data_IF_770987808648
#
_entry.id   IF_770987808648
#
_cell.length_a   1.000
_cell.length_b   1.000
_cell.length_c   1.000
_cell.angle_alpha   90.00
_cell.angle_beta   90.00
_cell.angle_gamma   90.00
#
_symmetry.space_group_name_H-M   'P 1'
#
loop_
_entity.id
_entity.type
_entity.pdbx_description
1 polymer ?
#
# COMPACT_ATOMS: atom_id res chain seq x y z
N UNK A 1 -27.42 9.38 19.89
CA UNK A 1 -27.81 9.05 18.09
C UNK A 1 -27.04 7.92 17.84
N UNK A 2 -27.57 6.15 17.23
CA UNK A 2 -26.63 5.16 16.73
C UNK A 2 -25.92 5.85 15.57
N UNK A 3 -24.40 5.53 15.58
CA UNK A 3 -23.24 5.80 14.78
C UNK A 3 -23.83 5.17 13.48
N UNK A 4 -23.78 5.83 12.25
CA UNK A 4 -23.88 5.25 11.13
C UNK A 4 -23.05 4.73 10.72
N UNK A 5 -23.31 3.28 10.14
CA UNK A 5 -22.72 1.84 9.54
C UNK A 5 -21.86 2.05 8.17
N UNK A 6 -20.45 2.33 8.48
CA UNK A 6 -19.62 2.29 7.56
C UNK A 6 -20.22 1.04 6.54
N UNK A 7 -20.95 1.08 5.48
CA UNK A 7 -21.02 0.07 4.60
C UNK A 7 -20.40 -0.22 3.23
N UNK A 8 -19.18 0.68 3.03
CA UNK A 8 -17.98 0.67 2.55
C UNK A 8 -17.28 -1.01 3.18
N UNK A 9 -17.17 -0.74 4.28
CA UNK A 9 -16.17 -1.86 5.24
C UNK A 9 -16.62 -3.01 5.59
N UNK A 10 -18.09 -3.12 5.04
CA UNK A 10 -19.04 -4.61 5.03
C UNK A 10 -18.38 -5.55 4.33
N UNK A 11 -18.15 -6.81 4.59
CA UNK A 11 -18.45 -7.80 3.65
C UNK A 11 -20.03 -8.06 3.04
N UNK A 12 -19.37 -8.61 1.97
CA UNK A 12 -21.17 -9.07 1.21
C UNK A 12 -22.04 -9.35 2.18
N UNK A 13 -21.86 -10.45 2.85
CA UNK A 13 -22.99 -10.97 3.34
C UNK A 13 -23.15 -10.35 4.62
N UNK A 14 -22.36 -9.35 5.38
CA UNK A 14 -23.11 -8.68 6.24
C UNK A 14 -23.69 -7.57 5.81
N UNK A 15 -23.45 -6.80 4.77
CA UNK A 15 -24.34 -5.93 3.49
C UNK A 15 -25.51 -6.79 3.45
N UNK A 16 -25.88 -7.74 3.27
CA UNK A 16 -26.85 -8.90 3.13
C UNK A 16 -27.77 -8.35 4.49
N UNK A 17 -27.07 -8.41 5.39
CA UNK A 17 -27.71 -8.64 6.83
C UNK A 17 -27.93 -7.43 7.33
N UNK A 18 -27.43 -6.30 6.70
CA UNK A 18 -27.74 -4.86 6.93
C UNK A 18 -29.15 -4.62 6.25
N UNK A 19 -28.93 -4.93 4.84
CA UNK A 19 -30.13 -4.75 4.17
C UNK A 19 -31.35 -5.39 4.70
N UNK A 20 -30.98 -6.78 4.91
CA UNK A 20 -32.60 -7.50 4.86
C UNK A 20 -32.67 -7.46 6.63
N UNK A 21 -32.07 -7.29 7.87
CA UNK A 21 -32.13 -6.92 8.90
C UNK A 21 -32.55 -5.79 9.20
N UNK A 22 -31.37 -5.04 8.93
CA UNK A 22 -31.42 -3.69 9.75
C UNK A 22 -33.04 -2.67 9.12
N UNK A 23 -32.52 -2.77 7.61
CA UNK A 23 -33.41 -2.17 6.82
C UNK A 23 -34.74 -2.87 6.09
N UNK A 24 -35.38 -4.05 6.68
CA UNK A 24 -35.94 -4.60 6.19
C UNK A 24 -36.29 -5.03 4.44
N UNK A 25 -35.40 -4.61 3.86
CA UNK A 25 -35.32 -4.88 2.53
C UNK A 25 -34.59 -6.21 1.98
N UNK A 26 -35.33 -6.57 0.48
CA UNK A 26 -34.99 -7.66 -0.18
C UNK A 26 -33.59 -8.22 -0.27
N UNK A 27 -32.91 -9.40 -0.05
CA UNK A 27 -31.53 -9.66 -0.26
C UNK A 27 -31.00 -9.21 -1.43
N UNK A 28 -31.68 -9.08 -2.52
CA UNK A 28 -31.22 -8.63 -4.45
C UNK A 28 -30.75 -7.37 -4.07
N UNK A 29 -31.26 -6.25 -3.04
CA UNK A 29 -31.23 -4.90 -3.01
C UNK A 29 -29.39 -4.53 -2.67
N UNK A 30 -28.83 -5.60 -2.09
CA UNK A 30 -27.42 -5.88 -1.02
C UNK A 30 -26.54 -5.73 -2.27
N UNK A 31 -26.80 -6.16 -3.71
CA UNK A 31 -26.42 -6.69 -5.10
C UNK A 31 -26.06 -5.31 -5.73
N UNK A 32 -27.65 -4.65 -6.05
CA UNK A 32 -28.04 -2.98 -6.83
C UNK A 32 -26.63 -2.45 -5.44
N UNK A 33 -26.38 -2.09 -4.40
CA UNK A 33 -25.98 -1.07 -3.64
C UNK A 33 -25.04 -1.32 -3.86
N UNK A 34 -24.63 -2.43 -3.50
CA UNK A 34 -22.93 -3.17 -4.38
C UNK A 34 -22.10 -2.43 -5.23
N UNK A 35 -23.07 -2.66 -6.40
CA UNK A 35 -22.81 -1.48 -7.40
C UNK A 35 -22.91 -0.64 -7.53
N UNK A 36 -23.33 -0.10 -7.12
CA UNK A 36 -23.30 1.59 -6.73
C UNK A 36 -21.98 2.03 -6.21
N UNK A 37 -21.54 1.37 -4.95
CA UNK A 37 -20.65 1.50 -4.23
C UNK A 37 -19.26 1.18 -5.19
N UNK A 38 -19.57 0.12 -5.56
CA UNK A 38 -18.40 0.24 -6.69
C UNK A 38 -17.81 1.11 -7.70
N UNK A 39 -18.86 1.86 -7.96
CA UNK A 39 -19.03 3.26 -8.74
C UNK A 39 -18.58 4.60 -8.26
N UNK A 40 -18.09 4.02 -6.89
CA UNK A 40 -18.75 5.54 -5.98
C UNK A 40 -19.44 6.36 -6.30
N UNK A 41 -20.92 6.00 -6.30
CA UNK A 41 -22.30 6.66 -6.02
C UNK A 41 -22.65 7.24 -4.99
N UNK A 42 -23.13 7.97 -5.04
CA UNK A 42 -23.86 8.93 -3.35
C UNK A 42 -25.23 8.00 -3.75
N UNK A 43 -25.75 7.76 -2.06
CA UNK A 43 -27.39 7.44 -1.93
C UNK A 43 -28.20 7.83 -2.77
N UNK A 44 -27.97 9.17 -2.54
CA UNK A 44 -29.45 10.23 -3.40
C UNK A 44 -29.08 9.80 -5.10
N UNK A 45 -28.23 9.61 -5.47
CA UNK A 45 -27.78 9.11 -7.06
C UNK A 45 -27.83 7.71 -7.49
N UNK A 46 -28.15 6.99 -6.51
CA UNK A 46 -29.05 5.57 -6.25
C UNK A 46 -30.05 5.23 -7.19
N UNK A 47 -30.38 6.02 -8.78
CA UNK A 47 -31.26 5.82 -9.10
C UNK A 47 -32.14 4.60 -9.75
N UNK A 48 -31.71 3.78 -9.60
CA UNK A 48 -32.56 1.77 -9.38
C UNK A 48 -33.19 1.87 -7.57
N UNK A 49 -32.70 2.69 -6.99
CA UNK A 49 -33.89 2.37 -5.38
C UNK A 49 -34.55 3.41 -5.35
N UNK A 50 -35.39 3.03 -4.87
CA UNK A 50 -36.84 3.59 -4.70
C UNK A 50 -36.34 5.06 -3.50
N UNK A 51 -37.10 6.19 -3.31
CA UNK A 51 -36.92 7.22 -2.78
C UNK A 51 -36.25 7.25 -1.08
N UNK A 52 -37.47 6.29 -0.82
CA UNK A 52 -37.74 6.32 0.82
C UNK A 52 -36.09 5.36 1.38
N UNK A 53 -36.26 4.29 0.28
CA UNK A 53 -34.56 3.40 0.72
C UNK A 53 -33.35 4.42 0.70
N UNK A 54 -33.01 4.86 -0.37
CA UNK A 54 -32.39 5.86 -0.76
C UNK A 54 -32.32 7.08 0.92
N UNK A 55 -33.27 7.32 1.50
CA UNK A 55 -33.45 8.36 2.47
C UNK A 55 -32.78 7.53 3.52
N UNK A 56 -33.49 6.45 3.81
CA UNK A 56 -33.04 5.22 4.68
C UNK A 56 -31.71 5.17 4.80
N UNK A 57 -31.09 4.60 4.24
CA UNK A 57 -29.54 4.75 3.68
C UNK A 57 -28.74 5.90 3.97
N UNK A 58 -29.10 6.94 3.76
CA UNK A 58 -28.19 8.26 4.37
C UNK A 58 -28.82 8.60 6.06
N UNK A 59 -29.76 8.02 6.13
CA UNK A 59 -30.12 8.30 8.40
C UNK A 59 -29.34 6.96 9.14
N UNK A 60 -29.01 5.79 8.13
CA UNK A 60 -28.63 4.94 9.16
C UNK A 60 -26.92 3.92 8.72
N UNK A 61 -26.43 4.30 7.03
CA UNK A 61 -25.27 4.26 7.35
C UNK A 61 -24.54 5.20 6.22
N UNK A 62 -22.78 5.06 6.12
CA UNK A 62 -22.75 6.49 5.81
C UNK A 62 -21.41 6.04 4.16
N UNK A 63 -21.47 6.56 3.32
CA UNK A 63 -19.73 5.98 2.47
C UNK A 63 -18.94 7.10 2.77
N UNK A 64 -17.39 6.36 3.08
CA UNK A 64 -16.55 7.00 3.68
C UNK A 64 -15.67 6.90 2.21
N UNK A 65 -15.91 8.10 1.07
CA UNK A 65 -14.88 7.86 -0.10
C UNK A 65 -14.17 9.17 -0.11
N UNK A 66 -13.08 8.92 -0.26
CA UNK A 66 -12.03 9.87 -0.38
C UNK A 66 -12.49 11.34 -1.36
N UNK A 67 -12.35 12.01 -0.96
CA UNK A 67 -12.56 13.31 -2.09
C UNK A 67 -10.99 13.76 -2.83
N UNK A 68 -11.26 13.84 -3.64
CA UNK A 68 -10.17 14.71 -4.77
C UNK A 68 -9.46 15.65 -4.30
N UNK A 69 -8.68 15.86 -3.35
CA UNK A 69 -8.37 17.11 -3.20
C UNK A 69 -7.56 18.12 -4.25
N UNK A 70 -6.51 17.12 -4.98
CA UNK A 70 -5.40 17.25 -5.81
C UNK A 70 -5.11 16.35 -6.61
N UNK A 71 -4.92 16.75 -8.47
CA UNK A 71 -4.52 15.37 -9.02
C UNK A 71 -3.40 16.02 -10.02
N UNK A 72 -2.64 15.33 -9.80
CA UNK A 72 -0.93 15.54 -10.42
C UNK A 72 -0.56 14.81 -11.83
N UNK A 73 -1.10 15.29 -12.88
CA UNK A 73 -0.42 13.98 -13.90
C UNK A 73 1.12 14.26 -14.52
N UNK A 74 2.07 12.80 -14.27
CA UNK A 74 3.08 13.39 -15.34
C UNK A 74 3.11 13.39 -16.22
N UNK A 75 3.94 14.55 -16.86
CA UNK A 75 4.15 14.70 -18.56
C UNK A 75 5.53 13.96 -19.15
N UNK A 76 6.24 12.75 -18.12
CA UNK A 76 6.89 12.36 -18.69
C UNK A 76 6.50 10.98 -19.22
N UNK A 77 5.37 10.38 -18.11
CA UNK A 77 4.77 8.94 -17.96
C UNK A 77 3.73 8.72 -17.85
N UNK A 78 2.62 9.81 -17.73
CA UNK A 78 1.08 9.51 -17.66
C UNK A 78 0.82 8.76 -16.62
N UNK A 79 1.82 9.20 -15.24
CA UNK A 79 2.07 8.95 -13.92
C UNK A 79 0.57 9.82 -13.35
N UNK A 80 -0.27 9.33 -12.47
CA UNK A 80 -1.03 10.10 -12.25
C UNK A 80 -1.20 10.14 -10.49
N UNK A 81 -0.87 11.14 -9.77
CA UNK A 81 -0.88 11.10 -8.07
C UNK A 81 -1.97 11.89 -8.25
N UNK A 82 -2.22 11.51 -6.86
CA UNK A 82 -3.74 12.37 -6.15
C UNK A 82 -3.09 12.57 -4.87
N UNK A 83 -3.68 13.62 -4.27
CA UNK A 83 -4.04 13.33 -3.04
C UNK A 83 -5.64 13.89 -2.19
N UNK A 84 -5.92 13.01 -1.54
CA UNK A 84 -7.18 12.48 -0.94
C UNK A 84 -7.45 13.12 0.42
N UNK A 85 -8.54 13.58 0.52
CA UNK A 85 -9.20 14.35 1.84
C UNK A 85 -10.53 13.49 2.47
N UNK A 86 -9.58 12.88 3.40
CA UNK A 86 -10.32 11.58 4.16
C UNK A 86 -11.82 12.31 4.83
N UNK A 87 -12.65 11.76 5.69
CA UNK A 87 -13.90 12.37 6.20
C UNK A 87 -13.58 13.38 7.30
N UNK A 88 -12.62 13.24 8.10
CA UNK A 88 -12.26 13.93 9.22
C UNK A 88 -10.87 15.31 9.00
N UNK A 89 -11.26 15.33 7.39
CA UNK A 89 -9.72 16.35 7.08
C UNK A 89 -8.51 16.19 6.92
N UNK A 90 -8.28 14.91 6.98
CA UNK A 90 -6.71 14.61 6.78
C UNK A 90 -6.32 13.79 5.12
N UNK A 91 -5.15 14.22 5.08
CA UNK A 91 -4.87 14.11 3.81
C UNK A 91 -3.81 12.92 3.08
N UNK A 92 -4.16 12.15 2.61
CA UNK A 92 -3.23 10.76 1.85
C UNK A 92 -3.08 11.44 0.99
N UNK A 93 -2.17 10.62 -0.02
CA UNK A 93 -1.76 10.49 -1.42
C UNK A 93 -1.78 8.90 -2.10
N UNK A 94 -2.13 8.96 -3.21
CA UNK A 94 -2.25 7.91 -3.74
C UNK A 94 -1.58 7.78 -5.20
N UNK A 95 -1.19 6.44 -5.97
CA UNK A 95 -0.47 6.98 -7.51
C UNK A 95 -1.11 5.78 -8.19
N UNK A 96 -1.87 6.33 -9.12
CA UNK A 96 -1.83 5.59 -10.38
C UNK A 96 -0.75 5.22 -11.26
N UNK A 97 -0.38 4.01 -11.40
CA UNK A 97 0.96 3.95 -12.84
C UNK A 97 0.23 3.06 -13.71
N UNK A 98 0.52 3.66 -14.95
CA UNK A 98 0.28 2.49 -16.34
C UNK A 98 1.54 1.71 -16.97
N UNK A 99 1.12 0.34 -17.10
CA UNK A 99 1.76 -0.75 -17.46
C UNK A 99 1.38 -0.96 -18.52
N UNK A 100 2.20 -2.00 -19.25
CA UNK A 100 2.01 -2.70 -20.27
C UNK A 100 0.23 -4.15 -20.23
N UNK A 101 0.68 -4.46 -18.73
CA UNK A 101 -0.68 -5.28 -18.40
C UNK A 101 -1.61 -4.80 -17.59
N UNK A 102 -1.57 -3.21 -17.38
CA UNK A 102 -3.02 -2.80 -17.05
C UNK A 102 -2.37 -1.37 -16.01
N UNK A 103 -3.51 -1.01 -15.40
CA UNK A 103 -3.16 -0.02 -14.15
C UNK A 103 -2.94 -0.98 -13.27
N UNK A 104 -2.16 -0.34 -12.06
CA UNK A 104 -1.66 -0.34 -10.92
C UNK A 104 -1.59 1.06 -10.13
N UNK A 105 -2.50 0.35 -9.17
CA UNK A 105 -2.21 1.68 -7.78
C UNK A 105 -1.32 1.32 -6.46
N UNK A 106 -0.90 2.37 -6.35
CA UNK A 106 -0.03 2.51 -4.62
C UNK A 106 -1.41 3.24 -3.89
N UNK A 107 -1.45 2.49 -2.89
CA UNK A 107 -2.40 3.36 -2.24
C UNK A 107 -2.11 3.35 -0.62
N UNK A 108 -2.18 4.01 0.20
CA UNK A 108 -1.89 4.54 1.51
C UNK A 108 -2.63 3.93 2.83
N UNK A 109 -2.27 3.09 3.79
CA UNK A 109 -2.89 2.40 4.75
C UNK A 109 -3.13 3.38 5.82
N UNK A 110 -2.71 4.16 6.34
CA UNK A 110 -2.45 5.08 7.73
C UNK A 110 -2.46 6.87 7.27
N UNK A 111 -3.01 7.70 7.60
CA UNK A 111 -2.53 8.99 7.80
C UNK A 111 -1.12 9.04 8.74
N UNK A 112 -0.39 9.24 8.17
CA UNK A 112 1.28 9.32 8.53
C UNK A 112 1.60 7.99 8.43
N UNK A 113 2.80 8.12 9.40
CA UNK A 113 3.66 7.10 9.84
C UNK A 113 4.67 6.81 10.86
N UNK A 114 4.22 5.71 11.85
CA UNK A 114 5.20 5.69 13.10
C UNK A 114 6.30 4.96 12.75
N UNK A 115 6.74 4.69 11.80
CA UNK A 115 8.15 3.70 11.54
C UNK A 115 9.69 4.44 12.05
N UNK A 116 9.66 5.37 11.63
CA UNK A 116 10.90 6.40 11.35
C UNK A 116 11.77 6.05 10.09
N UNK A 117 11.36 5.62 9.36
CA UNK A 117 12.38 5.15 8.57
C UNK A 117 13.11 6.25 7.66
N UNK A 118 14.34 6.71 7.90
CA UNK A 118 14.91 8.13 8.03
C UNK A 118 15.04 8.64 6.21
N UNK A 119 14.56 7.58 5.19
CA UNK A 119 14.64 8.01 4.18
C UNK A 119 13.09 8.18 3.93
N UNK A 120 12.39 8.28 4.38
CA UNK A 120 10.69 8.25 3.77
C UNK A 120 10.30 9.37 4.59
N UNK A 121 9.55 10.23 3.61
CA UNK A 121 8.61 11.23 3.84
C UNK A 121 7.41 11.06 4.54
N UNK A 122 7.04 10.05 4.85
CA UNK A 122 5.34 9.73 5.02
C UNK A 122 5.77 9.52 6.46
N UNK A 123 7.11 9.46 7.15
CA UNK A 123 7.61 9.29 8.67
C UNK A 123 7.48 10.76 8.96
N UNK A 124 7.23 11.63 8.24
CA UNK A 124 7.66 13.30 8.65
C UNK A 124 6.19 13.95 9.67
N UNK A 125 6.37 13.96 10.53
CA UNK A 125 5.47 14.15 11.69
C UNK A 125 4.41 13.14 12.62
N UNK A 126 4.95 11.98 12.12
CA UNK A 126 4.54 10.51 12.51
C UNK A 126 3.52 9.87 12.33
N UNK A 127 2.86 9.51 12.99
CA UNK A 127 1.15 8.88 12.65
C UNK A 127 0.65 9.32 13.28
N UNK A 128 -1.20 10.11 12.51
CA UNK A 128 -2.23 10.38 13.09
C UNK A 128 -2.94 8.98 13.46
N UNK A 129 -3.37 8.46 12.51
CA UNK A 129 -4.57 7.46 12.43
C UNK A 129 -4.22 6.32 11.62
N UNK A 130 -5.07 5.04 12.08
CA UNK A 130 -5.21 3.97 10.63
C UNK A 130 -6.11 4.28 9.87
N UNK A 131 -6.14 4.19 8.46
CA UNK A 131 -7.36 4.16 7.65
C UNK A 131 -8.33 3.07 7.50
N UNK A 132 -9.68 3.38 7.55
CA UNK A 132 -10.74 2.28 7.83
C UNK A 132 -10.85 1.63 6.24
N UNK A 133 -11.39 0.18 6.59
CA UNK A 133 -11.59 -0.63 5.09
C UNK A 133 -11.78 0.28 3.63
N UNK A 134 -12.64 1.12 3.82
CA UNK A 134 -13.57 2.00 2.63
C UNK A 134 -12.77 3.16 2.92
N UNK A 135 -12.10 3.57 3.18
CA UNK A 135 -11.07 5.05 2.80
C UNK A 135 -9.56 3.89 2.13
N UNK A 136 -9.19 2.74 2.51
CA UNK A 136 -8.13 2.32 1.61
C UNK A 136 -8.52 2.05 0.35
N UNK A 137 -9.91 1.15 0.19
CA UNK A 137 -10.76 1.08 -1.00
C UNK A 137 -11.55 1.95 -1.75
N UNK A 138 -11.76 3.31 -1.21
CA UNK A 138 -12.06 4.65 -1.65
C UNK A 138 -11.35 5.35 -2.53
N UNK A 139 -10.10 5.16 -2.43
CA UNK A 139 -9.10 5.81 -3.12
C UNK A 139 -8.93 4.78 -4.71
N UNK A 140 -8.95 3.63 -4.31
CA UNK A 140 -9.52 2.88 -5.39
C UNK A 140 -10.62 3.50 -6.70
N UNK A 141 -11.42 3.04 -5.95
CA UNK A 141 -12.95 3.46 -6.32
C UNK A 141 -12.82 4.72 -7.29
N UNK A 142 -11.93 5.96 -6.26
CA UNK A 142 -12.21 7.07 -6.99
C UNK A 142 -11.52 7.29 -7.82
N UNK A 143 -9.98 7.19 -8.10
CA UNK A 143 -9.16 7.32 -8.70
C UNK A 143 -9.58 6.18 -10.40
N UNK A 144 -9.96 5.37 -10.39
CA UNK A 144 -11.55 4.34 -11.38
C UNK A 144 -11.92 5.34 -11.79
N UNK A 145 -13.16 6.11 -10.76
CA UNK A 145 -14.03 7.09 -11.35
C UNK A 145 -13.36 8.10 -12.31
N UNK A 146 -12.86 8.91 -11.80
CA UNK A 146 -11.78 10.11 -12.19
C UNK A 146 -11.67 9.80 -13.52
N UNK A 147 -10.60 8.65 -13.56
CA UNK A 147 -9.95 8.26 -14.71
C UNK A 147 -10.78 7.44 -15.83
N UNK A 148 -11.73 6.58 -15.66
CA UNK A 148 -12.10 6.08 -16.14
C UNK A 148 -11.95 4.86 -16.58
N UNK A 149 -11.32 3.96 -15.86
CA UNK A 149 -10.22 3.36 -15.89
C UNK A 149 -10.70 1.95 -15.01
N UNK A 150 -10.29 0.95 -15.09
CA UNK A 150 -10.30 -0.03 -14.24
C UNK A 150 -9.10 -0.40 -13.79
N UNK A 151 -8.51 -0.60 -12.69
CA UNK A 151 -7.53 -0.90 -11.74
C UNK A 151 -7.22 -2.07 -11.28
N UNK A 152 -5.88 -2.75 -12.26
CA UNK A 152 -6.38 -4.22 -12.01
C UNK A 152 -5.04 -5.21 -10.92
N UNK A 153 -3.73 -3.89 -10.66
CA UNK A 153 -2.66 -4.46 -9.33
C UNK A 153 -2.86 -3.32 -8.23
N UNK A 154 -2.84 -3.30 -7.07
CA UNK A 154 -2.61 -2.78 -5.94
C UNK A 154 -1.10 -2.90 -5.15
N UNK A 155 -0.59 -2.03 -4.77
CA UNK A 155 0.90 -2.01 -4.30
C UNK A 155 0.18 -1.68 -2.62
N UNK A 156 0.12 -1.84 -1.91
CA UNK A 156 0.30 -1.09 -0.35
C UNK A 156 1.82 -0.55 -0.16
N UNK A 157 2.70 0.43 -0.43
CA UNK A 157 3.37 1.02 -0.42
C UNK A 157 3.32 2.66 -0.25
N UNK A 158 2.14 3.13 -0.18
CA UNK A 158 1.76 4.57 -0.05
C UNK A 158 2.16 5.10 1.65
N UNK A 159 1.35 5.92 1.65
CA UNK A 159 1.85 6.29 3.36
C UNK A 159 0.87 5.61 4.47
N UNK A 160 2.24 4.74 5.12
CA UNK A 160 1.53 4.09 6.19
C UNK A 160 2.69 2.80 6.43
N UNK A 161 1.93 2.16 7.62
CA UNK A 161 2.55 0.76 7.43
C UNK A 161 1.36 -0.35 7.36
N UNK A 162 1.36 -0.97 6.28
CA UNK A 162 0.03 -1.75 6.21
C UNK A 162 -0.08 -3.02 7.77
N UNK A 163 0.93 -3.64 8.53
CA UNK A 163 0.89 -4.29 9.13
C UNK A 163 0.65 -3.93 10.71
N UNK A 164 0.52 -2.38 11.00
CA UNK A 164 0.31 -1.59 12.05
C UNK A 164 -0.74 -1.06 11.65
N UNK A 165 -1.84 -1.47 10.56
CA UNK A 165 -3.66 -0.82 10.53
C UNK A 165 -3.93 -2.63 10.02
N UNK A 166 -3.38 -3.50 10.87
CA UNK A 166 -3.77 -5.49 10.14
C UNK A 166 -4.96 -5.55 10.10
N UNK A 167 -5.69 -5.00 11.42
CA UNK A 167 -7.19 -6.04 11.21
C UNK A 167 -8.17 -5.37 9.86
N UNK A 168 -8.02 -3.64 9.81
CA UNK A 168 -8.69 -3.09 8.58
C UNK A 168 -7.74 -3.49 7.29
N UNK A 169 -6.87 -3.67 6.96
CA UNK A 169 -5.68 -4.25 5.98
C UNK A 169 -6.23 -5.18 5.71
N UNK A 170 -6.47 -6.60 6.48
CA UNK A 170 -6.75 -8.17 5.86
C UNK A 170 -8.06 -7.52 5.57
N UNK A 171 -8.89 -7.02 6.07
CA UNK A 171 -10.97 -6.94 5.68
C UNK A 171 -10.38 -5.52 4.55
N UNK A 172 -9.60 -5.11 4.37
CA UNK A 172 -9.65 -4.74 3.00
C UNK A 172 -9.63 -5.78 1.96
N UNK A 173 -8.35 -6.46 2.37
CA UNK A 173 -8.01 -7.07 1.14
C UNK A 173 -8.98 -8.75 0.93
N UNK A 174 -9.73 -8.68 1.53
CA UNK A 174 -10.99 -9.58 1.94
C UNK A 174 -12.35 -9.00 1.16
N UNK A 175 -11.97 -7.55 1.17
CA UNK A 175 -13.22 -6.88 0.27
C UNK A 175 -13.17 -6.56 -1.08
N UNK A 176 -11.82 -5.93 -1.44
CA UNK A 176 -11.33 -5.42 -2.65
C UNK A 176 -11.13 -6.75 -3.47
N UNK A 177 -10.96 -8.28 -3.23
CA UNK A 177 -10.92 -9.45 -3.90
C UNK A 177 -12.23 -10.02 -4.12
N UNK A 178 -13.10 -9.68 -3.67
CA UNK A 178 -14.48 -10.70 -3.28
C UNK A 178 -15.32 -10.00 -5.13
N UNK A 179 -16.38 -11.00 -5.60
CA UNK A 179 -16.61 -10.46 -6.47
C UNK A 179 -17.61 -9.85 -6.97
N UNK A 180 -18.27 -9.35 -6.04
CA UNK A 180 -19.03 -8.06 -5.27
C UNK A 180 -18.64 -7.04 -5.28
N UNK A 181 -17.57 -6.78 -4.98
CA UNK A 181 -16.50 -5.64 -4.81
C UNK A 181 -16.10 -5.49 -6.19
N UNK A 182 -14.72 -4.96 -6.42
CA UNK A 182 -13.61 -4.53 -7.10
C UNK A 182 -13.07 -5.85 -8.40
N UNK A 183 -13.17 -7.09 -7.33
CA UNK A 183 -12.68 -8.28 -7.89
C UNK A 183 -11.51 -8.14 -8.14
N UNK A 184 -10.56 -7.48 -7.59
CA UNK A 184 -9.22 -7.68 -7.49
C UNK A 184 -8.40 -8.53 -7.43
N UNK A 185 -8.04 -9.70 -8.25
CA UNK A 185 -7.80 -10.96 -7.31
C UNK A 185 -5.56 -10.85 -6.50
N UNK A 186 -6.39 -11.15 -5.23
CA UNK A 186 -5.06 -10.72 -4.36
C UNK A 186 -3.61 -11.17 -5.05
N UNK A 187 -3.48 -12.00 -5.68
CA UNK A 187 -2.51 -12.49 -6.30
C UNK A 187 -1.53 -11.01 -7.27
N UNK A 188 -2.72 -10.06 -7.19
CA UNK A 188 -2.90 -8.84 -7.90
C UNK A 188 -2.25 -7.87 -7.00
N UNK A 189 -2.17 -8.06 -5.76
CA UNK A 189 -1.44 -7.06 -4.51
C UNK A 189 -0.93 -7.42 -3.83
N UNK A 190 0.50 -6.44 -4.08
CA UNK A 190 1.45 -6.79 -2.93
C UNK A 190 1.34 -5.99 -1.76
N UNK A 191 1.36 -6.33 -0.29
CA UNK A 191 1.62 -5.55 0.39
C UNK A 191 2.99 -5.65 0.78
N UNK A 192 3.72 -3.97 1.46
CA UNK A 192 4.62 -4.09 1.45
C UNK A 192 4.58 -4.00 3.31
N UNK A 193 6.28 -4.13 3.74
CA UNK A 193 6.01 -3.94 5.76
C UNK A 193 7.45 -3.56 5.96
N UNK A 194 7.97 -2.81 6.55
CA UNK A 194 9.03 -2.15 7.06
C UNK A 194 9.32 -3.93 8.33
N UNK A 195 8.88 -5.07 8.41
CA UNK A 195 8.82 -6.04 9.09
C UNK A 195 8.71 -6.35 10.54
N UNK A 196 7.39 -6.05 10.99
CA UNK A 196 6.48 -6.24 12.08
C UNK A 196 6.51 -7.57 12.19
N UNK A 197 7.54 -8.41 12.38
CA UNK A 197 7.68 -10.06 12.24
C UNK A 197 6.52 -10.68 13.19
N UNK A 198 5.87 -10.24 14.44
CA UNK A 198 4.47 -10.89 14.82
C UNK A 198 3.65 -10.50 13.89
N UNK A 199 3.06 -9.60 12.86
CA UNK A 199 1.87 -9.61 12.46
C UNK A 199 2.70 -10.41 11.14
N UNK A 200 3.65 -10.66 10.49
CA UNK A 200 4.38 -11.57 9.35
C UNK A 200 3.42 -12.86 9.88
N UNK A 201 3.66 -13.49 10.95
CA UNK A 201 3.19 -14.75 11.71
C UNK A 201 1.93 -14.43 11.43
N UNK A 202 1.61 -13.59 12.24
CA UNK A 202 -0.10 -13.71 11.72
C UNK A 202 -0.61 -13.74 10.18
N UNK A 203 -0.37 -12.77 9.57
CA UNK A 203 -0.68 -12.82 8.10
C UNK A 203 -0.34 -14.15 7.64
N UNK A 204 0.29 -14.93 7.67
CA UNK A 204 0.81 -16.04 7.22
C UNK A 204 -0.09 -17.40 7.40
N UNK A 205 -1.43 -16.86 8.99
CA UNK A 205 -2.64 -17.57 9.36
C UNK A 205 -4.03 -17.56 8.31
N UNK A 206 -3.49 -16.25 7.82
CA UNK A 206 -4.62 -15.20 7.08
C UNK A 206 -4.86 -16.63 6.10
N UNK A 207 -4.09 -16.93 5.48
CA UNK A 207 -3.56 -18.08 3.88
C UNK A 207 -4.04 -17.22 2.44
N UNK A 208 -4.05 -15.51 2.80
CA UNK A 208 -3.70 -14.87 1.83
C UNK A 208 -3.04 -15.27 0.56
N UNK A 209 -3.19 -15.17 -1.05
CA UNK A 209 -2.13 -15.39 -1.89
C UNK A 209 -1.75 -14.39 -2.16
N UNK A 210 -1.68 -13.05 -2.09
CA UNK A 210 -0.95 -12.14 -2.21
C UNK A 210 0.90 -12.13 -1.91
N UNK A 211 1.48 -11.28 -2.62
CA UNK A 211 2.94 -10.43 -2.40
C UNK A 211 2.86 -10.26 -1.85
N UNK A 212 3.82 -10.88 -0.67
CA UNK A 212 4.62 -10.30 0.70
C UNK A 212 6.14 -8.96 0.39
N UNK A 213 5.90 -8.23 0.59
CA UNK A 213 7.08 -7.17 0.10
C UNK A 213 7.86 -7.10 1.21
N UNK A 214 9.23 -7.24 1.68
CA UNK A 214 9.87 -7.00 2.61
C UNK A 214 10.70 -5.38 2.06
N UNK A 215 10.41 -4.50 2.96
CA UNK A 215 11.62 -3.36 2.98
C UNK A 215 13.13 -3.45 4.08
N UNK A 216 13.65 -4.38 3.50
CA UNK A 216 14.94 -5.04 3.65
C UNK A 216 15.86 -3.75 4.12
N UNK A 217 16.37 -3.03 3.00
CA UNK A 217 17.26 -2.18 3.02
C UNK A 217 18.58 -2.32 3.21
N UNK A 218 19.05 -3.11 3.88
CA UNK A 218 19.98 -3.69 4.30
C UNK A 218 20.92 -4.87 4.54
N UNK A 219 21.97 -5.21 4.53
CA UNK A 219 22.50 -6.69 4.62
C UNK A 219 22.94 -7.35 6.07
N UNK A 220 23.16 -5.76 6.77
CA UNK A 220 23.14 -6.24 8.40
C UNK A 220 22.81 -4.91 9.50
N UNK A 221 22.72 -5.32 10.63
CA UNK A 221 21.71 -5.24 11.90
C UNK A 221 22.14 -3.45 11.91
N UNK A 222 23.69 -2.91 12.02
CA UNK A 222 23.88 -2.10 11.99
C UNK A 222 23.52 -0.80 10.83
N UNK A 223 24.00 -1.29 9.71
CA UNK A 223 23.13 -0.65 8.79
C UNK A 223 21.85 -0.31 8.60
N UNK A 224 20.84 -1.45 9.14
CA UNK A 224 19.17 -1.34 8.91
C UNK A 224 19.07 -0.45 9.79
N UNK A 225 19.44 -0.43 10.87
CA UNK A 225 19.33 0.34 12.36
C UNK A 225 19.64 1.58 12.15
N UNK A 226 20.39 1.87 11.26
CA UNK A 226 21.00 3.53 11.28
C UNK A 226 19.75 3.98 9.99
N UNK A 227 18.66 3.56 9.47
CA UNK A 227 17.83 3.83 8.46
C UNK A 227 16.56 3.96 8.96
N UNK A 228 16.20 2.38 9.47
CA UNK A 228 15.03 1.91 10.12
C UNK A 228 14.95 1.28 11.37
N UNK A 229 14.77 2.15 12.36
CA UNK A 229 14.52 2.40 13.61
C UNK A 229 13.61 1.17 14.07
N UNK A 230 12.73 0.31 12.88
CA UNK A 230 12.25 -0.79 13.67
C UNK A 230 12.80 -1.76 13.93
N UNK A 231 14.16 -1.88 12.69
CA UNK A 231 15.05 -3.11 13.59
C UNK A 231 15.76 -3.29 14.60
N UNK A 232 15.80 -2.10 15.38
CA UNK A 232 15.83 -2.24 17.33
C UNK A 232 14.85 -3.06 17.69
N UNK A 233 13.59 -3.17 17.43
CA UNK A 233 12.92 -4.80 17.62
C UNK A 233 12.89 -5.81 17.17
N UNK A 234 13.22 -5.67 15.80
CA UNK A 234 13.11 -7.05 15.24
C UNK A 234 14.17 -6.80 14.25
N UNK A 235 14.88 -7.82 14.08
CA UNK A 235 16.72 -8.03 13.53
C UNK A 235 16.57 -8.18 12.35
N UNK A 236 17.33 -8.78 11.71
CA UNK A 236 17.09 -9.35 10.34
C UNK A 236 17.08 -10.71 10.37
N UNK A 237 18.06 -11.38 11.54
CA UNK A 237 17.72 -12.70 11.51
C UNK A 237 16.40 -13.30 11.61
N UNK A 238 15.27 -12.64 12.43
CA UNK A 238 14.09 -12.47 13.30
C UNK A 238 13.30 -12.41 11.98
N UNK A 239 13.36 -11.42 11.44
CA UNK A 239 12.53 -11.33 10.14
C UNK A 239 13.06 -11.78 8.82
N UNK A 240 14.20 -12.25 8.56
CA UNK A 240 14.25 -13.48 7.41
C UNK A 240 14.04 -14.88 7.10
N UNK A 241 13.65 -14.89 9.15
CA UNK A 241 13.08 -16.32 9.65
C UNK A 241 11.51 -16.34 9.80
N UNK A 242 10.92 -14.95 9.73
CA UNK A 242 9.59 -15.11 9.84
C UNK A 242 9.33 -14.78 8.22
N UNK A 243 10.25 -14.65 7.14
CA UNK A 243 10.35 -14.29 5.38
C UNK A 243 10.03 -15.85 5.42
N UNK A 244 11.67 -16.79 5.59
CA UNK A 244 10.86 -18.30 5.69
C UNK A 244 9.77 -19.01 5.59
N UNK A 245 9.41 -19.03 7.15
CA UNK A 245 8.31 -19.59 7.90
C UNK A 245 7.14 -18.80 7.14
N UNK A 246 7.05 -17.92 6.70
CA UNK A 246 5.65 -17.21 5.65
C UNK A 246 5.57 -18.09 4.56
N UNK A 247 6.72 -18.01 4.35
CA UNK A 247 6.63 -19.08 2.32
C UNK A 247 6.24 -20.10 2.59
N UNK A 248 6.95 -20.95 4.06
CA UNK A 248 6.63 -22.28 3.89
C UNK A 248 4.97 -22.86 4.24
N UNK A 249 4.53 -21.37 5.15
CA UNK A 249 3.46 -21.45 5.66
C UNK A 249 2.15 -21.62 4.18
N UNK A 250 2.30 -20.35 3.23
CA UNK A 250 1.66 -19.87 2.10
C UNK A 250 1.76 -20.32 0.96
N UNK A 251 3.28 -21.05 0.60
CA UNK A 251 3.97 -21.09 -0.71
C UNK A 251 4.00 -19.99 -1.66
N UNK A 252 3.68 -18.30 -0.61
CA UNK A 252 4.20 -17.19 -1.75
C UNK A 252 5.16 -17.06 -1.78
N UNK A 253 5.92 -16.63 -3.08
CA UNK A 253 7.19 -15.58 -3.18
C UNK A 253 7.30 -14.22 -2.27
N UNK A 254 8.38 -13.90 -1.82
CA UNK A 254 8.95 -12.83 -1.12
C UNK A 254 9.51 -11.47 -1.97
N UNK A 255 8.90 -10.75 -2.29
CA UNK A 255 9.94 -9.60 -2.67
C UNK A 255 10.24 -9.03 -1.70
N UNK A 256 12.23 -8.72 -1.86
CA UNK A 256 12.82 -7.95 -0.89
C UNK A 256 12.89 -6.52 -1.63
N UNK A 257 12.65 -5.29 -0.80
CA UNK A 257 13.16 -4.02 -1.42
C UNK A 257 14.00 -3.87 -0.58
N UNK A 258 14.81 -3.10 -1.72
CA UNK A 258 16.18 -2.46 -1.04
C UNK A 258 16.58 -1.46 -1.64
N UNK A 259 16.38 -0.18 -0.86
CA UNK A 259 16.79 1.09 -1.16
C UNK A 259 18.31 1.17 -0.97
N UNK A 260 18.76 1.58 -2.51
CA UNK A 260 20.35 1.94 -2.98
C UNK A 260 20.31 3.57 -2.52
N UNK A 261 21.22 3.55 -1.23
CA UNK A 261 21.61 5.03 -0.67
C UNK A 261 23.23 5.02 -0.68
N UNK A 262 23.56 6.11 -1.22
CA UNK A 262 24.83 6.42 -1.74
C UNK A 262 25.79 6.36 -0.77
N UNK A 263 26.84 5.63 -1.27
CA UNK A 263 27.58 5.70 0.34
C UNK A 263 27.47 4.78 1.49
N UNK A 264 26.27 4.29 1.78
CA UNK A 264 26.03 3.42 2.69
C UNK A 264 25.49 1.74 2.21
N UNK A 265 24.35 1.77 1.63
CA UNK A 265 24.72 0.32 1.13
C UNK A 265 24.54 -0.03 0.16
N UNK A 266 25.28 0.67 -0.99
CA UNK A 266 25.32 0.60 -2.40
C UNK A 266 26.62 0.01 -2.81
N UNK A 267 27.60 -0.75 -1.88
CA UNK A 267 28.92 -0.91 -2.87
C UNK A 267 28.43 -2.58 -3.04
N UNK A 268 29.50 -3.16 -3.77
CA UNK A 268 29.36 -4.47 -4.47
C UNK A 268 29.33 -5.54 -3.89
N UNK A 269 30.65 -5.13 -2.36
CA UNK A 269 30.92 -5.91 -1.19
C UNK A 269 29.20 -6.54 -0.35
N UNK A 270 28.45 -5.18 -0.09
CA UNK A 270 27.22 -5.71 0.17
C UNK A 270 26.26 -6.20 -0.93
N UNK A 271 26.22 -5.88 -1.62
CA UNK A 271 25.63 -6.85 -2.87
C UNK A 271 26.28 -8.32 -2.86
N UNK A 272 27.30 -8.62 -2.49
CA UNK A 272 27.85 -10.01 -1.99
C UNK A 272 27.05 -10.59 -0.65
N UNK A 273 27.35 -9.40 0.45
CA UNK A 273 26.48 -10.08 1.30
C UNK A 273 25.15 -9.79 1.43
N UNK A 274 24.64 -9.23 0.75
CA UNK A 274 23.11 -9.56 0.57
C UNK A 274 23.21 -10.97 -0.32
N UNK A 275 22.97 -10.98 -0.91
CA UNK A 275 22.87 -12.38 -1.83
C UNK A 275 23.39 -13.39 -0.82
N UNK A 276 24.33 -13.62 -0.08
CA UNK A 276 25.36 -14.57 0.86
C UNK A 276 23.58 -14.56 1.94
N UNK A 277 23.24 -13.66 2.86
CA UNK A 277 22.39 -13.24 3.65
C UNK A 277 21.13 -14.04 3.02
N UNK A 278 20.36 -13.67 2.01
CA UNK A 278 19.11 -14.01 1.45
C UNK A 278 19.32 -15.42 1.19
N UNK A 279 20.14 -15.84 0.63
CA UNK A 279 20.86 -17.83 0.31
C UNK A 279 20.67 -18.65 1.39
N UNK A 280 21.48 -17.60 2.99
CA UNK A 280 21.24 -18.39 3.66
C UNK A 280 19.87 -19.05 4.54
N UNK A 281 19.00 -17.57 4.43
CA UNK A 281 17.80 -18.11 5.09
C UNK A 281 16.86 -18.79 4.35
N UNK A 282 16.87 -18.25 3.05
CA UNK A 282 15.80 -18.92 2.09
C UNK A 282 16.08 -20.14 0.91
N UNK A 283 17.34 -20.38 1.04
CA UNK A 283 17.89 -21.44 0.26
C UNK A 283 17.42 -21.50 -0.96
N UNK A 284 16.36 -22.73 -1.29
CA UNK A 284 15.90 -23.29 -2.62
C UNK A 284 14.63 -22.29 -2.85
N UNK A 285 14.18 -21.43 -2.04
CA UNK A 285 12.72 -20.62 -1.93
C UNK A 285 12.95 -19.71 -2.97
N UNK A 286 12.04 -19.40 -3.77
CA UNK A 286 11.86 -18.37 -4.64
C UNK A 286 11.29 -16.96 -4.05
N UNK A 287 12.74 -16.07 -4.48
CA UNK A 287 12.12 -14.50 -3.94
C UNK A 287 12.95 -13.63 -5.17
N UNK A 288 12.39 -12.80 -4.43
CA UNK A 288 12.98 -11.52 -5.85
C UNK A 288 13.41 -10.31 -5.21
N UNK A 289 14.70 -9.73 -5.44
CA UNK A 289 14.79 -8.34 -4.88
C UNK A 289 15.27 -7.12 -6.09
N UNK A 290 14.07 -6.30 -5.48
CA UNK A 290 13.87 -5.12 -6.04
C UNK A 290 14.64 -4.09 -5.56
N UNK A 291 15.71 -3.74 -6.47
CA UNK A 291 16.70 -2.11 -6.40
C UNK A 291 15.90 -1.15 -6.62
N UNK A 292 15.89 -0.59 -5.20
CA UNK A 292 15.49 1.43 -5.05
C UNK A 292 16.00 2.01 -5.17
N UNK A 293 17.06 2.60 -6.32
CA UNK A 293 17.27 4.24 -6.08
C UNK A 293 17.18 5.11 -4.59
N UNK A 294 17.36 5.34 -3.96
CA UNK A 294 16.63 6.50 -3.16
C UNK A 294 16.34 7.63 -3.65
N UNK A 295 14.80 7.69 -3.92
CA UNK A 295 14.32 9.48 -4.47
C UNK A 295 14.44 10.76 -3.12
N UNK A 296 15.24 11.43 -3.88
CA UNK A 296 15.77 12.99 -2.95
C UNK A 296 14.21 13.54 -1.95
N UNK A 297 14.31 13.35 -0.79
CA UNK A 297 13.40 13.88 -0.06
C UNK A 297 13.84 15.25 0.62
N UNK A 298 13.40 16.31 0.44
CA UNK A 298 13.63 17.98 0.49
C UNK A 298 14.36 17.80 2.29
N UNK A 299 13.85 17.20 3.25
CA UNK A 299 14.02 17.25 4.63
C UNK A 299 14.74 16.10 5.01
N UNK A 300 15.53 15.50 4.26
CA UNK A 300 16.58 14.27 4.29
C UNK A 300 17.84 14.35 3.63
N UNK A 301 19.05 14.22 4.48
CA UNK A 301 20.64 13.98 3.43
C UNK A 301 20.13 13.09 3.20
N UNK A 302 19.66 12.39 2.58
CA UNK A 302 20.24 10.52 1.28
C UNK A 302 20.84 10.95 0.58
N UNK A 303 21.62 10.64 -0.37
CA UNK A 303 21.93 11.02 -1.80
C UNK A 303 21.56 10.00 -2.74
N UNK A 304 21.32 10.43 -3.79
CA UNK A 304 20.90 8.94 -5.01
C UNK A 304 22.35 8.27 -5.28
N UNK A 305 22.41 6.72 -5.22
CA UNK A 305 23.28 6.56 -5.73
C UNK A 305 23.39 6.73 -7.33
N UNK A 306 24.88 6.67 -7.73
CA UNK A 306 24.95 6.95 -9.05
C UNK A 306 24.26 5.74 -10.48
N UNK A 307 24.35 5.82 -11.68
CA UNK A 307 23.50 5.06 -12.53
C UNK A 307 24.51 3.74 -12.50
N UNK A 308 25.79 3.99 -12.46
CA UNK A 308 27.03 2.66 -12.36
C UNK A 308 27.01 1.87 -11.58
N UNK A 309 26.58 2.65 -10.35
CA UNK A 309 26.94 1.78 -8.53
C UNK A 309 25.98 1.35 -8.46
N UNK A 310 24.19 1.60 -9.24
CA UNK A 310 22.98 0.96 -9.09
C UNK A 310 23.18 -0.30 -10.22
N UNK A 311 23.64 -0.54 -11.22
CA UNK A 311 24.11 -1.45 -12.13
C UNK A 311 24.79 -2.17 -11.67
N UNK A 312 26.30 -2.06 -11.20
CA UNK A 312 26.87 -3.02 -10.29
C UNK A 312 26.61 -3.42 -9.39
N UNK A 313 25.41 -3.13 -8.89
CA UNK A 313 24.71 -3.64 -7.43
C UNK A 313 24.14 -4.54 -7.88
N UNK A 314 23.24 -4.42 -8.98
CA UNK A 314 22.12 -5.40 -9.73
C UNK A 314 22.80 -6.52 -10.27
N UNK A 315 24.12 -6.07 -10.98
CA UNK A 315 24.74 -7.18 -11.99
C UNK A 315 25.20 -8.29 -10.74
N UNK A 316 25.99 -7.88 -9.87
CA UNK A 316 26.46 -8.44 -8.69
C UNK A 316 25.79 -9.78 -8.53
N UNK A 317 24.59 -8.88 -8.09
CA UNK A 317 22.97 -10.12 -7.06
C UNK A 317 22.50 -11.05 -8.31
N UNK A 318 22.86 -10.42 -9.74
CA UNK A 318 22.22 -11.94 -10.86
C UNK A 318 23.64 -12.55 -10.98
N UNK A 319 25.16 -12.38 -10.98
CA UNK A 319 26.18 -13.04 -10.95
C UNK A 319 26.51 -14.08 -9.54
N UNK A 320 25.49 -13.65 -8.57
CA UNK A 320 25.09 -14.43 -8.16
C UNK A 320 23.75 -15.92 -7.54
N UNK A 321 23.11 -15.65 -8.34
CA UNK A 321 22.00 -16.02 -8.56
C UNK A 321 20.54 -16.04 -8.65
N UNK A 322 20.76 -14.21 -8.11
CA UNK A 322 19.84 -14.06 -7.25
C UNK A 322 18.84 -13.00 -8.76
N UNK A 323 17.45 -13.17 -8.39
CA UNK A 323 16.64 -12.70 -9.41
C UNK A 323 16.48 -11.03 -8.64
N UNK A 324 17.28 -10.47 -9.77
CA UNK A 324 16.97 -9.19 -9.14
C UNK A 324 16.94 -8.28 -9.64
N UNK A 325 15.73 -6.65 -9.78
CA UNK A 325 15.71 -5.95 -10.98
C UNK A 325 15.85 -4.35 -10.29
N UNK A 326 15.99 -3.80 -11.00
CA UNK A 326 15.74 -1.62 -10.90
C UNK A 326 14.56 -1.32 -11.08
N UNK A 327 13.91 -0.89 -9.81
CA UNK A 327 12.42 -0.15 -10.09
C UNK A 327 12.95 0.71 -11.17
N UNK A 328 11.81 0.55 -12.24
CA UNK A 328 11.39 2.07 -12.61
C UNK A 328 11.03 3.38 -12.22
N UNK A 329 11.66 4.13 -11.98
CA UNK A 329 11.28 5.63 -11.51
C UNK A 329 10.08 6.04 -12.62
N UNK A 330 9.02 6.16 -11.77
CA UNK A 330 7.78 6.66 -12.41
C UNK A 330 7.42 7.80 -11.67
N UNK A 331 6.22 8.75 -12.27
CA UNK A 331 6.14 10.15 -12.18
C UNK A 331 7.53 10.91 -11.15
N UNK A 332 8.52 10.81 -11.43
CA UNK A 332 9.46 11.72 -10.96
C UNK A 332 9.55 13.50 -10.66
N UNK A 333 8.44 14.16 -11.83
CA UNK A 333 8.45 15.17 -12.03
C UNK A 333 7.16 16.02 -11.01
N UNK A 334 6.10 14.66 -10.56
CA UNK A 334 5.40 15.18 -9.79
C UNK A 334 5.50 14.98 -8.20
N UNK A 335 6.84 14.27 -8.21
CA UNK A 335 7.28 13.75 -6.48
C UNK A 335 6.51 12.38 -6.63
N UNK A 336 5.96 11.58 -7.41
CA UNK A 336 5.15 10.17 -6.94
C UNK A 336 5.95 8.98 -6.48
N UNK A 337 7.35 9.05 -6.81
CA UNK A 337 7.85 8.23 -6.32
C UNK A 337 8.11 7.40 -4.88
N UNK A 338 8.24 6.04 -5.10
CA UNK A 338 8.04 5.79 -3.20
C UNK A 338 9.27 6.52 -2.26
N UNK A 339 8.50 6.95 -1.10
CA UNK A 339 9.37 7.49 -0.19
C UNK A 339 8.93 9.20 -0.09
N UNK A 340 8.41 9.19 -1.10
CA UNK A 340 8.20 11.07 -1.68
C UNK A 340 6.94 11.07 -1.20
N UNK A 341 5.85 10.39 -1.04
CA UNK A 341 4.52 10.83 -0.34
C UNK A 341 4.45 11.06 1.10
N UNK A 342 3.49 12.28 0.88
CA UNK A 342 3.58 13.47 2.42
C UNK A 342 2.24 14.09 2.61
N UNK A 343 2.20 14.31 3.85
CA UNK A 343 1.00 15.66 4.10
C UNK A 343 1.43 16.87 3.34
N UNK A 344 1.43 17.20 2.24
CA UNK A 344 2.17 19.02 1.90
C UNK A 344 1.24 20.07 2.56
N UNK A 345 -0.09 19.93 2.75
CA UNK A 345 -0.85 20.45 2.99
C UNK A 345 -1.05 21.53 4.51
N UNK A 346 -0.22 20.96 5.94
CA UNK A 346 0.17 21.64 6.72
C UNK A 346 1.23 22.88 6.36
N UNK A 347 1.80 23.21 5.50
CA UNK A 347 3.13 23.87 5.18
C UNK A 347 2.67 24.47 4.71
N UNK A 348 1.59 25.20 3.82
CA UNK A 348 1.21 26.38 3.59
C UNK A 348 0.41 27.48 4.72
N UNK A 349 -0.20 26.99 5.50
CA UNK A 349 -0.91 27.87 6.11
C UNK A 349 -0.39 28.63 7.87
N UNK A 350 0.72 28.60 7.77
CA UNK A 350 1.95 29.37 8.99
C UNK A 350 2.76 30.16 7.90
N UNK A 351 2.53 30.82 7.25
CA UNK A 351 3.09 31.88 6.32
C UNK A 351 1.80 32.77 5.61
N UNK A 352 1.15 33.65 6.70
CA UNK A 352 0.30 34.58 6.58
C UNK A 352 0.43 35.01 7.90
#
# INVERSE_FOLDING_TARGET
>A
MESKKDIISLYYDELCDFITCDLGQPKFRAKQIAGYINKGISFDMMATLPKNLRTELSEKAILFYPDIEEKMVSAIDGTVKYLFRLHDGELIEGVVMKYEHGYSMCVSSEAGCSMGCKFCASTIGGKIRNLFPSEILGQIIMAQKDLSIRISNVVMMGIGEPLDNYDNVVRFLRIVSSPESLGIGLRHISLSTCGLVDKIYLLAKEQLPITLSISLHACDDITRSSIMPVNKLWNIDSLLTACRDFFDATGRRISFEYTLIAGRNDSVEQACELAALLKKYLENRPFHVNLIPVNPVRERSFAKSDKNAVNAFCRKLCDKGINATVRRKLGGDIEASCGQLRHKYQDNSVSG
#
